data_IF_101303894790
#
_entry.id   IF_101303894790
#
_cell.length_a   1.000
_cell.length_b   1.000
_cell.length_c   1.000
_cell.angle_alpha   90.00
_cell.angle_beta   90.00
_cell.angle_gamma   90.00
#
_symmetry.space_group_name_H-M   'P 1'
#
loop_
_entity.id
_entity.type
_entity.pdbx_description
1 polymer ?
#
# COMPACT_ATOMS: atom_id res chain seq x y z
N UNK A 1 -32.16 -1.20 -22.56
CA UNK A 1 -31.44 -0.25 -22.86
C UNK A 1 -31.50 0.66 -21.24
N UNK A 2 -29.93 0.87 -21.06
CA UNK A 2 -29.02 0.51 -21.24
C UNK A 2 -27.92 1.99 -20.31
N UNK A 3 -28.06 1.73 -19.02
CA UNK A 3 -27.11 2.76 -18.57
C UNK A 3 -25.43 2.15 -18.40
N UNK A 4 -25.13 2.37 -19.25
CA UNK A 4 -23.19 2.13 -19.33
C UNK A 4 -22.78 3.10 -18.16
N UNK A 5 -22.20 2.57 -16.83
CA UNK A 5 -21.38 2.96 -15.69
C UNK A 5 -19.90 2.53 -16.15
N UNK A 6 -19.52 3.88 -16.47
CA UNK A 6 -17.78 3.67 -16.80
C UNK A 6 -17.49 4.18 -15.37
N UNK A 7 -17.37 2.77 -14.58
CA UNK A 7 -16.73 3.22 -13.18
C UNK A 7 -14.93 3.85 -13.84
N UNK A 8 -14.34 4.52 -13.39
CA UNK A 8 -12.71 4.52 -13.08
C UNK A 8 -12.45 4.25 -12.04
N UNK A 9 -11.56 3.05 -11.80
CA UNK A 9 -10.58 2.70 -10.53
C UNK A 9 -9.41 3.35 -10.76
N UNK A 10 -8.74 3.53 -9.32
CA UNK A 10 -7.76 4.15 -9.39
C UNK A 10 -7.02 3.90 -8.03
N UNK A 11 -6.51 2.24 -7.69
CA UNK A 11 -6.53 1.62 -6.28
C UNK A 11 -4.59 1.93 -6.43
N UNK A 12 -4.25 3.52 -5.75
CA UNK A 12 -2.91 3.57 -5.70
C UNK A 12 -2.78 4.01 -4.44
N UNK A 13 -1.80 2.92 -4.02
CA UNK A 13 -1.14 2.41 -3.13
C UNK A 13 0.51 2.93 -3.01
N UNK A 14 -0.01 4.30 -2.55
CA UNK A 14 1.67 5.53 -2.79
C UNK A 14 1.92 5.67 -1.56
N UNK A 15 3.78 5.69 -1.63
CA UNK A 15 4.15 6.20 0.11
C UNK A 15 4.55 7.30 -0.45
N UNK A 16 4.30 8.21 0.42
CA UNK A 16 4.72 9.65 -0.04
C UNK A 16 5.68 9.70 0.98
N UNK A 17 7.23 10.78 0.59
CA UNK A 17 7.80 11.52 1.37
C UNK A 17 7.81 12.48 1.40
N UNK A 18 7.41 13.52 3.04
CA UNK A 18 7.84 14.78 3.05
C UNK A 18 9.71 15.01 2.22
N UNK A 19 9.47 16.46 1.84
CA UNK A 19 10.69 16.86 0.93
C UNK A 19 10.28 18.13 1.69
N UNK A 20 11.06 18.92 2.37
CA UNK A 20 10.89 20.39 2.89
C UNK A 20 10.77 21.19 1.27
N UNK A 21 9.75 21.51 1.04
CA UNK A 21 9.49 22.37 -0.42
C UNK A 21 10.58 23.67 -0.06
N UNK A 22 12.17 23.86 -0.80
CA UNK A 22 12.23 25.16 -1.08
C UNK A 22 11.44 26.11 -1.07
N UNK A 23 11.51 27.09 -0.70
CA UNK A 23 10.19 28.47 -0.38
C UNK A 23 9.92 28.36 -2.13
N UNK A 24 8.87 28.48 -2.08
CA UNK A 24 7.75 28.74 -3.73
C UNK A 24 8.14 30.28 -3.14
N UNK A 25 8.98 30.59 -4.12
CA UNK A 25 8.64 32.11 -4.94
C UNK A 25 9.16 33.08 -3.71
N UNK A 26 9.86 33.96 -3.34
CA UNK A 26 10.62 34.89 -2.62
C UNK A 26 11.35 35.15 -3.87
N UNK A 27 10.85 36.20 -5.21
CA UNK A 27 11.42 37.00 -6.40
C UNK A 27 12.26 37.60 -5.71
N UNK A 28 13.56 37.46 -5.57
CA UNK A 28 14.77 38.39 -4.49
C UNK A 28 14.25 40.25 -4.87
N UNK A 29 13.60 40.27 -6.29
CA UNK A 29 13.22 41.77 -6.34
C UNK A 29 12.10 42.26 -5.51
N UNK A 30 10.67 41.20 -5.14
CA UNK A 30 9.72 41.78 -4.55
C UNK A 30 10.46 42.34 -2.85
N UNK A 31 11.23 41.48 -2.79
CA UNK A 31 11.78 42.27 -0.95
C UNK A 31 12.15 43.29 -0.68
N UNK A 32 12.27 43.94 -2.14
CA UNK A 32 13.29 45.72 -1.91
C UNK A 32 11.90 46.57 -1.81
N UNK A 33 10.90 46.33 -1.85
CA UNK A 33 9.81 47.27 -1.81
C UNK A 33 9.13 47.51 -0.89
N UNK A 34 9.12 46.69 0.09
CA UNK A 34 7.96 46.79 1.19
C UNK A 34 9.08 46.95 2.56
N UNK A 35 9.38 47.52 3.30
CA UNK A 35 9.69 47.68 4.74
C UNK A 35 9.27 47.10 5.53
N UNK A 36 10.06 46.45 7.04
CA UNK A 36 10.12 45.76 7.74
C UNK A 36 8.41 45.09 8.00
N UNK A 37 7.77 44.06 7.03
CA UNK A 37 6.92 43.18 7.16
C UNK A 37 7.46 41.83 7.41
N UNK A 38 7.29 41.07 8.43
CA UNK A 38 7.56 39.81 8.75
C UNK A 38 6.78 38.81 7.87
N UNK A 39 7.57 38.42 7.34
CA UNK A 39 6.64 37.33 6.15
C UNK A 39 6.70 36.05 6.58
N UNK A 40 5.32 35.33 7.00
CA UNK A 40 5.57 33.98 7.43
C UNK A 40 5.53 33.32 6.65
N UNK A 41 6.97 32.58 5.97
CA UNK A 41 7.05 31.87 5.58
C UNK A 41 6.39 29.93 5.98
N UNK A 42 5.62 29.94 5.40
CA UNK A 42 4.42 28.48 5.42
C UNK A 42 5.55 27.43 4.77
N UNK A 43 5.84 26.63 5.81
CA UNK A 43 6.58 25.70 5.44
C UNK A 43 5.53 24.51 4.81
N UNK A 44 5.19 24.49 3.62
CA UNK A 44 4.36 23.39 3.37
C UNK A 44 5.10 22.01 3.00
N UNK A 45 4.66 21.18 3.93
CA UNK A 45 5.30 20.04 4.07
C UNK A 45 4.41 19.13 2.36
N UNK A 46 5.32 19.17 1.41
CA UNK A 46 4.98 18.46 0.16
C UNK A 46 5.36 16.74 0.00
N UNK A 47 4.60 16.20 0.09
CA UNK A 47 4.59 14.60 -0.55
C UNK A 47 4.71 14.35 -1.69
N UNK A 48 6.02 13.76 -2.28
CA UNK A 48 6.10 13.02 -3.09
C UNK A 48 5.97 11.19 -3.10
N UNK A 49 5.51 10.99 -4.54
CA UNK A 49 5.07 9.24 -4.62
C UNK A 49 6.38 8.91 -4.69
N UNK A 50 6.87 8.37 -3.74
CA UNK A 50 8.42 7.51 -3.89
C UNK A 50 8.14 6.00 -4.15
N UNK A 51 6.78 4.92 -3.94
CA UNK A 51 6.51 3.71 -4.68
C UNK A 51 5.08 3.09 -4.57
N UNK A 52 4.99 2.82 -5.69
CA UNK A 52 3.67 2.27 -6.00
C UNK A 52 3.90 0.91 -6.19
N UNK A 53 2.58 0.63 -5.66
CA UNK A 53 2.41 -1.33 -5.40
C UNK A 53 1.25 -1.57 -6.00
N UNK A 54 1.31 -2.63 -7.42
CA UNK A 54 0.20 -2.34 -8.40
C UNK A 54 0.07 -4.20 -8.48
N UNK A 55 -0.42 -4.82 -9.44
CA UNK A 55 -0.63 -6.12 -10.03
C UNK A 55 0.51 -6.66 -10.38
N UNK A 56 1.49 -5.83 -10.84
CA UNK A 56 3.04 -5.88 -11.37
C UNK A 56 3.56 -6.34 -10.73
N UNK A 57 3.70 -6.13 -9.43
CA UNK A 57 4.67 -5.72 -8.53
C UNK A 57 4.79 -6.25 -7.30
N UNK A 58 3.41 -6.21 -6.73
CA UNK A 58 2.66 -6.51 -5.39
C UNK A 58 3.50 -8.00 -4.74
N UNK A 59 3.13 -8.94 -5.33
CA UNK A 59 4.32 -10.12 -4.94
C UNK A 59 5.51 -10.50 -4.95
N UNK A 60 6.46 -9.43 -6.03
CA UNK A 60 7.44 -9.27 -5.73
C UNK A 60 8.22 -8.43 -4.72
N UNK A 61 7.25 -7.84 -4.71
CA UNK A 61 7.57 -6.39 -4.03
C UNK A 61 7.44 -6.54 -1.85
N UNK A 62 7.00 -7.76 -1.82
CA UNK A 62 6.64 -8.30 -0.49
C UNK A 62 6.87 -9.68 -0.47
N UNK A 63 7.78 -9.87 0.90
CA UNK A 63 7.85 -11.34 1.38
C UNK A 63 6.94 -12.28 2.27
N UNK A 64 6.70 -13.36 1.70
CA UNK A 64 5.59 -13.79 2.73
C UNK A 64 6.11 -14.75 3.65
N UNK A 65 5.13 -14.90 4.82
CA UNK A 65 5.79 -15.24 6.29
C UNK A 65 5.25 -16.74 6.06
N UNK A 66 5.87 -17.74 6.72
CA UNK A 66 5.70 -19.20 6.48
C UNK A 66 5.91 -19.71 7.98
N UNK A 67 6.47 -19.02 8.75
CA UNK A 67 6.75 -19.80 9.85
C UNK A 67 5.72 -19.47 10.95
N UNK A 68 5.54 -20.50 12.00
CA UNK A 68 4.71 -20.29 12.87
C UNK A 68 3.98 -18.93 13.55
N UNK A 69 2.98 -18.59 13.58
CA UNK A 69 2.43 -17.84 14.01
C UNK A 69 2.48 -17.04 15.63
N UNK A 70 3.38 -15.98 15.33
CA UNK A 70 4.08 -15.12 16.33
C UNK A 70 2.68 -14.76 17.64
N UNK A 71 1.39 -14.97 17.40
CA UNK A 71 0.21 -14.58 17.79
C UNK A 71 -0.29 -15.87 18.56
N UNK A 72 0.03 -16.98 17.82
CA UNK A 72 -0.40 -18.28 18.23
C UNK A 72 -1.63 -18.68 18.08
N UNK A 73 -1.85 -18.07 16.78
CA UNK A 73 -3.25 -18.06 16.50
C UNK A 73 -3.44 -19.40 15.04
N UNK A 74 -4.66 -20.11 15.13
CA UNK A 74 -4.81 -21.71 14.16
C UNK A 74 -5.11 -20.72 13.00
N UNK A 75 -3.52 -20.82 12.61
CA UNK A 75 -3.58 -20.15 11.13
C UNK A 75 -1.62 -20.67 10.65
N UNK A 76 -2.07 -21.43 9.25
CA UNK A 76 -1.05 -22.11 8.66
C UNK A 76 -0.68 -20.74 7.08
N UNK A 77 0.52 -20.48 7.78
CA UNK A 77 0.80 -19.34 6.39
C UNK A 77 1.90 -19.82 5.62
N UNK A 78 1.49 -19.80 3.70
CA UNK A 78 2.03 -20.52 2.82
C UNK A 78 2.72 -19.55 2.23
N UNK A 79 3.41 -20.78 1.44
CA UNK A 79 4.46 -20.01 0.93
C UNK A 79 3.76 -19.08 -0.41
N UNK A 80 4.15 -17.95 -1.16
CA UNK A 80 3.79 -17.30 -2.41
C UNK A 80 3.17 -18.74 -3.34
N UNK A 81 4.47 -19.75 -3.84
CA UNK A 81 3.67 -20.39 -4.79
C UNK A 81 2.93 -21.61 -4.17
N UNK A 82 2.96 -22.00 -3.04
CA UNK A 82 1.78 -23.07 -2.28
C UNK A 82 0.69 -22.21 -2.48
N UNK A 83 0.67 -20.46 -1.62
CA UNK A 83 -0.81 -19.80 -2.15
C UNK A 83 -1.25 -20.07 -3.13
N UNK A 84 -0.48 -19.63 -4.46
CA UNK A 84 -0.47 -19.71 -5.99
C UNK A 84 -1.44 -20.61 -6.22
N UNK A 85 -1.10 -21.88 -5.67
CA UNK A 85 -1.60 -23.52 -6.25
C UNK A 85 -2.36 -23.68 -5.57
N UNK A 86 -2.46 -22.78 -4.63
CA UNK A 86 -4.16 -23.06 -3.59
C UNK A 86 -5.24 -22.18 -3.96
N UNK A 87 -4.76 -21.33 -4.92
CA UNK A 87 -5.88 -19.81 -5.31
C UNK A 87 -5.87 -19.23 -3.87
N UNK A 88 -5.08 -19.04 -3.06
CA UNK A 88 -5.54 -18.03 -1.61
C UNK A 88 -4.47 -16.66 -2.30
N UNK A 89 -3.97 -16.54 -3.14
CA UNK A 89 -3.17 -15.20 -4.02
C UNK A 89 -3.22 -15.45 -5.41
N UNK A 90 -4.12 -14.22 -6.33
CA UNK A 90 -3.68 -14.05 -7.26
C UNK A 90 -3.99 -12.67 -7.88
N UNK A 91 -3.48 -11.89 -9.43
CA UNK A 91 -4.02 -10.91 -10.12
C UNK A 91 -5.67 -10.97 -10.70
N UNK A 92 -6.66 -10.74 -10.74
CA UNK A 92 -7.34 -10.69 -11.72
C UNK A 92 -8.11 -9.14 -11.16
N UNK A 93 -8.78 -8.78 -12.67
CA UNK A 93 -9.00 -7.28 -12.97
C UNK A 93 -8.59 -6.11 -12.52
N UNK A 94 -6.63 -6.55 -12.69
CA UNK A 94 -6.11 -5.44 -12.07
C UNK A 94 -6.01 -5.03 -10.65
N UNK A 95 -6.81 -5.84 -9.92
CA UNK A 95 -6.95 -6.11 -8.52
C UNK A 95 -6.19 -7.40 -7.76
N UNK A 96 -4.97 -7.16 -6.73
CA UNK A 96 -4.42 -7.49 -5.93
C UNK A 96 -5.82 -9.03 -5.18
N UNK A 97 -6.10 -9.84 -4.94
CA UNK A 97 -6.34 -10.94 -4.41
C UNK A 97 -5.29 -11.34 -3.07
N UNK A 98 -5.65 -11.94 -2.17
CA UNK A 98 -5.26 -12.31 -1.05
C UNK A 98 -6.16 -12.91 -0.11
N UNK A 99 -6.35 -14.34 0.40
CA UNK A 99 -7.53 -14.91 1.01
C UNK A 99 -6.92 -16.03 1.39
N UNK A 100 -7.76 -16.84 2.21
CA UNK A 100 -7.45 -17.92 3.15
C UNK A 100 -8.61 -19.06 2.56
N UNK A 101 -7.95 -20.02 2.75
CA UNK A 101 -8.56 -21.63 2.20
C UNK A 101 -9.98 -21.33 2.77
N UNK A 102 -10.75 -21.57 2.06
CA UNK A 102 -12.46 -21.16 2.53
C UNK A 102 -13.32 -22.52 2.22
N UNK A 103 -12.67 -23.67 1.75
CA UNK A 103 -13.27 -24.87 1.28
C UNK A 103 -12.91 -26.01 2.61
N UNK A 104 -12.12 -26.15 3.00
CA UNK A 104 -11.51 -26.87 4.43
C UNK A 104 -12.69 -26.83 5.55
N UNK A 105 -13.47 -27.66 5.50
CA UNK A 105 -14.20 -27.63 7.15
C UNK A 105 -13.28 -28.42 8.18
N UNK A 106 -13.24 -27.49 9.18
CA UNK A 106 -12.06 -27.55 10.34
C UNK A 106 -11.11 -28.17 10.01
N UNK A 107 -10.05 -27.55 9.41
CA UNK A 107 -8.61 -27.92 8.95
C UNK A 107 -7.49 -28.14 10.43
N UNK A 108 -6.95 -29.02 10.40
CA UNK A 108 -6.08 -29.87 10.95
C UNK A 108 -5.14 -29.15 11.95
N UNK A 109 -4.40 -29.52 12.66
CA UNK A 109 -2.98 -28.45 13.19
C UNK A 109 -2.45 -28.75 11.75
N UNK A 110 -1.37 -27.24 11.35
CA UNK A 110 -1.26 -26.11 12.03
C UNK A 110 -2.42 -24.95 12.31
N UNK A 111 -3.44 -25.33 11.24
CA UNK A 111 -4.75 -24.53 11.42
C UNK A 111 -4.84 -24.13 10.01
N UNK A 112 -5.68 -22.98 9.62
CA UNK A 112 -6.40 -22.69 8.23
C UNK A 112 -5.48 -22.17 7.23
N UNK A 113 -5.28 -22.19 6.25
CA UNK A 113 -4.22 -22.06 4.87
C UNK A 113 -4.26 -20.71 4.78
N UNK A 114 -3.75 -19.61 5.39
CA UNK A 114 -4.09 -18.18 4.61
C UNK A 114 -2.64 -17.52 4.50
N UNK A 115 -2.56 -16.65 4.15
CA UNK A 115 -1.14 -15.69 3.53
C UNK A 115 -0.86 -14.48 4.33
N UNK A 116 0.24 -14.20 4.94
CA UNK A 116 0.51 -13.15 5.46
C UNK A 116 2.24 -12.66 4.83
N UNK A 117 2.10 -11.11 4.15
CA UNK A 117 2.95 -10.58 3.47
C UNK A 117 3.45 -9.20 4.26
N UNK A 118 4.86 -9.07 3.73
CA UNK A 118 5.92 -8.32 5.01
C UNK A 118 6.60 -7.34 3.60
N UNK A 119 6.30 -6.03 3.44
CA UNK A 119 7.24 -5.29 2.43
C UNK A 119 8.65 -5.29 2.63
N UNK A 120 8.94 -5.29 1.51
CA UNK A 120 10.78 -5.82 1.51
C UNK A 120 11.62 -4.44 1.96
N UNK A 121 10.84 -3.67 1.76
CA UNK A 121 11.24 -1.83 1.93
C UNK A 121 10.50 -1.62 3.40
N UNK A 122 11.39 -0.81 4.48
CA UNK A 122 10.97 -0.55 5.25
C UNK A 122 10.77 1.08 5.52
N UNK A 123 9.85 1.63 5.79
CA UNK A 123 9.54 2.99 6.06
C UNK A 123 9.72 4.17 7.44
N UNK A 124 10.25 4.97 7.48
CA UNK A 124 10.46 5.26 9.17
C UNK A 124 9.49 6.33 9.16
N UNK A 125 8.99 7.53 8.11
CA UNK A 125 7.80 8.39 7.97
C UNK A 125 7.13 8.56 6.58
N UNK A 126 6.23 8.24 6.44
CA UNK A 126 5.15 9.35 4.95
C UNK A 126 3.78 8.84 5.11
N UNK A 127 3.74 9.27 4.05
CA UNK A 127 1.74 8.44 3.90
C UNK A 127 1.47 7.77 3.25
N UNK A 128 0.80 6.33 3.54
CA UNK A 128 0.23 5.62 2.68
C UNK A 128 -0.78 5.41 2.65
N UNK A 129 -1.28 5.61 1.17
CA UNK A 129 -2.62 5.33 0.87
C UNK A 129 -3.19 3.72 0.55
N UNK A 130 -4.12 3.10 1.00
CA UNK A 130 -4.65 2.33 0.60
C UNK A 130 -6.07 2.56 0.13
N UNK A 131 -6.42 1.79 -1.22
CA UNK A 131 -7.33 1.47 -2.28
C UNK A 131 -7.95 -0.10 -1.74
N UNK A 132 -8.65 -0.08 -1.40
CA UNK A 132 -9.38 -1.85 -0.85
C UNK A 132 -10.58 -1.87 -1.17
N UNK A 133 -10.96 -2.63 -2.56
CA UNK A 133 -12.10 -2.86 -2.53
C UNK A 133 -13.04 -4.01 -1.78
N UNK A 134 -12.12 -4.38 -1.26
CA UNK A 134 -12.81 -5.81 0.00
C UNK A 134 -11.92 -6.07 1.27
N UNK A 135 -12.16 -6.48 2.10
CA UNK A 135 -11.27 -6.88 3.67
C UNK A 135 -12.41 -7.80 3.97
N UNK A 136 -11.85 -8.89 4.62
CA UNK A 136 -12.12 -10.29 5.01
C UNK A 136 -13.18 -9.94 6.40
#
# INVERSE_FOLDING_TARGET
MGFKSTLFGISLFGYLKATTASPMGADAASIAAHGNETFWVNAQATYSLVDTYDTSNFFSSFSFFTDTDPTSGWVNYQSQSAAQSQGLINTNNDQIYMGVDSTTVNPPSPGRNSVRVTSNKAYTHGLFIADIAHMP
#
